data_IF_750197023269
#
_entry.id   IF_750197023269
#
_cell.length_a   1.000
_cell.length_b   1.000
_cell.length_c   1.000
_cell.angle_alpha   90.00
_cell.angle_beta   90.00
_cell.angle_gamma   90.00
#
_symmetry.space_group_name_H-M   'P 1'
#
loop_
_entity.id
_entity.type
_entity.pdbx_description
1 polymer ?
#
# COMPACT_ATOMS: atom_id res chain seq x y z
N UNK A 1 -30.17 9.09 -7.04
CA UNK A 1 -29.09 8.58 -7.38
C UNK A 1 -28.81 7.70 -5.98
N UNK A 2 -28.87 6.09 -6.20
CA UNK A 2 -28.60 5.22 -5.33
C UNK A 2 -26.79 5.16 -4.97
N UNK A 3 -26.06 6.13 -4.09
CA UNK A 3 -25.01 5.71 -4.05
C UNK A 3 -24.20 3.94 -3.85
N UNK A 4 -23.70 4.01 -4.13
CA UNK A 4 -22.72 2.27 -3.38
C UNK A 4 -23.16 2.42 -2.49
N UNK A 5 -23.27 3.05 -1.64
CA UNK A 5 -22.79 3.15 -0.10
C UNK A 5 -24.60 3.37 0.48
N UNK A 6 -24.74 3.05 1.08
CA UNK A 6 -26.20 3.18 1.93
C UNK A 6 -25.58 4.53 3.47
N UNK A 7 -24.40 4.06 4.06
CA UNK A 7 -23.67 4.79 5.10
C UNK A 7 -22.36 4.56 5.15
N UNK A 8 -21.57 5.33 5.80
CA UNK A 8 -20.25 5.27 5.70
C UNK A 8 -19.55 4.17 6.71
N UNK A 9 -18.84 3.31 5.79
CA UNK A 9 -18.64 2.28 6.51
C UNK A 9 -17.52 2.13 7.72
N UNK A 10 -17.76 1.76 9.01
CA UNK A 10 -17.29 1.57 9.86
C UNK A 10 -15.15 1.39 10.15
N UNK A 11 -14.53 2.38 10.31
CA UNK A 11 -13.22 1.41 10.34
C UNK A 11 -12.76 0.35 11.43
N UNK A 12 -12.44 -0.78 11.02
CA UNK A 12 -11.87 -1.50 12.39
C UNK A 12 -10.27 -2.06 12.04
N UNK A 13 -9.91 -1.72 13.21
CA UNK A 13 -8.06 -1.59 13.32
C UNK A 13 -7.61 -2.99 13.34
N UNK A 14 -8.88 -3.72 13.90
CA UNK A 14 -8.30 -5.32 13.84
C UNK A 14 -8.44 -6.12 12.58
N UNK A 15 -8.81 -5.44 11.76
CA UNK A 15 -9.39 -5.82 10.24
C UNK A 15 -8.79 -4.76 9.41
N UNK A 16 -7.59 -3.94 9.60
CA UNK A 16 -7.52 -3.05 8.68
C UNK A 16 -7.72 -3.62 7.05
N UNK A 17 -6.92 -4.66 6.67
CA UNK A 17 -6.83 -5.07 5.25
C UNK A 17 -8.45 -5.17 4.48
N UNK A 18 -9.67 -5.27 4.97
CA UNK A 18 -10.98 -5.11 4.98
C UNK A 18 -11.58 -3.67 5.25
N UNK A 19 -11.05 -2.98 6.19
CA UNK A 19 -11.89 -1.85 6.47
C UNK A 19 -11.29 -0.40 5.42
N UNK A 20 -9.93 -0.60 5.86
CA UNK A 20 -9.49 0.86 5.83
C UNK A 20 -9.72 1.20 4.15
N UNK A 21 -9.46 0.48 2.83
CA UNK A 21 -9.86 0.89 1.80
C UNK A 21 -11.11 0.92 1.37
N UNK A 22 -11.69 0.41 2.28
CA UNK A 22 -13.74 0.70 2.07
C UNK A 22 -14.04 1.78 2.49
N UNK A 23 -13.64 2.45 3.84
CA UNK A 23 -13.68 3.52 4.47
C UNK A 23 -13.20 4.78 3.53
N UNK A 24 -12.29 4.41 2.71
CA UNK A 24 -11.20 5.53 1.77
C UNK A 24 -12.15 5.65 0.18
N UNK A 25 -12.47 4.24 0.14
CA UNK A 25 -12.89 4.34 -1.22
C UNK A 25 -14.43 4.98 -1.29
N UNK A 26 -15.49 4.74 0.13
CA UNK A 26 -16.61 5.60 0.40
C UNK A 26 -16.23 6.99 0.34
N UNK A 27 -15.02 8.18 0.68
CA UNK A 27 -14.99 9.07 0.83
C UNK A 27 -14.10 9.41 -0.36
N UNK A 28 -13.60 8.99 -1.37
CA UNK A 28 -13.54 9.05 -2.97
C UNK A 28 -14.51 9.12 -3.54
N UNK A 29 -15.69 8.12 -3.45
CA UNK A 29 -16.86 8.29 -4.31
C UNK A 29 -17.65 9.63 -3.87
N UNK A 30 -17.91 10.21 -2.49
CA UNK A 30 -18.35 11.42 -2.07
C UNK A 30 -17.67 12.51 -2.72
N UNK A 31 -16.25 12.44 -2.82
CA UNK A 31 -15.48 13.46 -3.79
C UNK A 31 -15.63 13.42 -4.77
N UNK A 32 -16.25 12.30 -5.62
CA UNK A 32 -16.79 12.58 -7.13
C UNK A 32 -15.67 11.74 -8.04
N UNK A 33 -14.89 11.07 -7.11
CA UNK A 33 -13.65 10.86 -7.76
C UNK A 33 -13.14 9.07 -7.33
N UNK A 34 -14.40 8.50 -7.33
CA UNK A 34 -14.31 7.15 -6.78
C UNK A 34 -14.47 6.13 -7.83
N UNK A 35 -14.27 4.70 -7.70
CA UNK A 35 -14.14 4.04 -8.94
C UNK A 35 -15.96 3.35 -9.04
N UNK A 36 -16.46 3.65 -8.15
CA UNK A 36 -18.05 2.94 -8.20
C UNK A 36 -19.01 3.52 -8.75
N UNK A 37 -19.36 2.21 -9.77
CA UNK A 37 -20.27 2.60 -10.50
C UNK A 37 -22.26 3.05 -9.81
N UNK A 38 -22.43 4.23 -10.14
CA UNK A 38 -24.00 4.42 -9.66
C UNK A 38 -24.66 4.20 -10.89
N UNK A 39 -26.13 4.07 -10.48
CA UNK A 39 -27.35 4.01 -11.69
C UNK A 39 -27.48 5.74 -12.45
N UNK A 40 -26.74 5.94 -13.69
CA UNK A 40 -26.47 7.55 -14.23
C UNK A 40 -28.18 7.93 -15.07
N UNK A 41 -28.53 6.79 -15.34
CA UNK A 41 -29.52 6.68 -16.27
C UNK A 41 -30.56 5.73 -16.57
N UNK A 42 -31.85 5.55 -17.52
CA UNK A 42 -31.89 4.16 -18.09
C UNK A 42 -32.69 3.73 -19.43
N UNK A 43 -32.30 3.33 -19.54
CA UNK A 43 -32.30 2.99 -21.15
C UNK A 43 -32.98 1.61 -21.34
N UNK A 44 -34.26 1.74 -22.33
CA UNK A 44 -34.73 0.40 -22.87
C UNK A 44 -35.22 -0.26 -21.83
N UNK A 45 -35.63 0.18 -20.77
CA UNK A 45 -35.96 -1.01 -18.98
C UNK A 45 -34.82 -1.03 -18.24
N UNK A 46 -33.76 -0.75 -18.94
CA UNK A 46 -32.84 -1.22 -18.29
C UNK A 46 -31.99 0.24 -17.31
N UNK A 47 -31.24 -0.67 -16.47
CA UNK A 47 -30.31 0.74 -15.68
C UNK A 47 -29.24 1.32 -16.12
N UNK A 48 -28.60 2.00 -16.46
CA UNK A 48 -27.56 2.58 -16.86
C UNK A 48 -26.59 2.33 -16.12
N UNK A 49 -25.40 2.15 -15.76
CA UNK A 49 -24.38 2.27 -14.72
C UNK A 49 -22.86 3.02 -14.92
N UNK A 50 -22.42 3.74 -14.62
CA UNK A 50 -21.14 4.55 -14.60
C UNK A 50 -21.00 5.33 -13.79
N UNK A 51 -19.61 5.49 -13.72
CA UNK A 51 -19.12 6.43 -12.14
C UNK A 51 -19.78 7.45 -12.27
N UNK A 52 -19.74 8.19 -11.40
CA UNK A 52 -20.76 10.03 -10.76
C UNK A 52 -19.31 10.76 -11.06
N UNK A 53 -18.49 10.75 -11.81
CA UNK A 53 -17.35 11.65 -12.48
C UNK A 53 -17.74 12.43 -13.39
N UNK A 54 -16.85 13.89 -13.29
CA UNK A 54 -16.99 14.84 -14.07
C UNK A 54 -15.20 14.22 -15.39
N UNK A 55 -16.04 14.36 -16.82
CA UNK A 55 -15.27 13.97 -18.12
C UNK A 55 -13.85 14.78 -17.70
N UNK A 56 -12.66 14.11 -18.19
CA UNK A 56 -11.45 14.30 -17.81
C UNK A 56 -10.93 14.58 -16.02
N UNK A 57 -11.70 13.94 -15.37
CA UNK A 57 -11.21 14.04 -13.71
C UNK A 57 -10.51 12.85 -13.56
N UNK A 58 -11.06 11.65 -14.36
CA UNK A 58 -9.89 10.51 -13.58
C UNK A 58 -10.96 9.86 -12.76
N UNK A 59 -10.32 8.60 -12.15
CA UNK A 59 -11.19 8.12 -11.14
C UNK A 59 -10.01 7.16 -10.32
N UNK A 60 -10.97 6.76 -8.57
CA UNK A 60 -9.57 6.36 -8.04
C UNK A 60 -10.10 5.17 -7.43
N UNK A 61 -9.23 4.49 -6.68
CA UNK A 61 -9.71 2.98 -5.42
C UNK A 61 -8.70 3.14 -4.76
N UNK A 62 -8.83 3.12 -3.73
CA UNK A 62 -7.93 3.11 -2.43
C UNK A 62 -7.87 1.28 -2.71
N UNK A 63 -6.30 0.75 -2.21
CA UNK A 63 -5.95 -0.48 -1.82
C UNK A 63 -5.44 -0.25 -0.70
N UNK A 64 -5.33 -1.58 -0.04
CA UNK A 64 -4.77 -2.33 1.04
C UNK A 64 -3.18 -1.93 1.25
N UNK A 65 -3.01 -1.28 2.25
CA UNK A 65 -1.34 -1.10 2.77
C UNK A 65 -1.23 -2.38 3.52
N UNK A 66 -0.09 -2.73 3.84
CA UNK A 66 -0.06 -3.56 4.69
C UNK A 66 0.62 -2.65 6.28
N UNK A 67 0.21 -3.17 7.25
CA UNK A 67 0.80 -2.24 8.18
C UNK A 67 2.25 -1.86 8.29
N UNK A 68 3.09 -3.19 8.19
CA UNK A 68 4.39 -3.29 8.47
C UNK A 68 5.07 -1.79 7.35
N UNK A 69 4.23 -1.29 6.37
CA UNK A 69 5.23 -0.54 5.70
C UNK A 69 4.20 0.91 5.75
N UNK A 70 3.73 0.92 6.84
CA UNK A 70 3.24 2.45 7.77
C UNK A 70 3.78 2.99 7.78
N UNK A 71 3.44 4.56 7.61
CA UNK A 71 3.87 5.57 8.63
C UNK A 71 3.71 5.46 9.51
N UNK A 72 4.97 5.79 10.82
CA UNK A 72 5.06 5.63 12.02
C UNK A 72 3.29 6.81 12.96
N UNK A 73 2.97 5.88 13.83
CA UNK A 73 2.12 6.58 14.22
C UNK A 73 0.73 6.91 13.43
N UNK A 74 0.67 6.20 12.39
CA UNK A 74 -0.56 6.07 11.63
C UNK A 74 -1.83 5.44 12.50
N UNK A 75 -3.10 5.16 12.06
CA UNK A 75 -3.95 4.50 12.81
C UNK A 75 -4.53 3.74 11.39
N UNK A 76 -4.20 4.58 10.53
CA UNK A 76 -5.03 3.92 8.72
C UNK A 76 -4.13 4.34 8.00
N UNK A 77 -3.90 3.54 7.09
CA UNK A 77 -3.16 3.78 5.68
C UNK A 77 -3.82 2.53 4.32
N UNK A 78 -3.87 3.23 3.32
CA UNK A 78 -3.95 2.97 1.64
C UNK A 78 -3.52 3.11 1.33
N UNK A 79 -2.72 2.50 0.00
CA UNK A 79 -2.49 3.24 -1.51
C UNK A 79 -3.65 3.91 -2.08
N UNK A 80 -3.76 5.38 -2.52
CA UNK A 80 -5.15 5.70 -3.34
C UNK A 80 -4.29 5.27 -5.10
N UNK A 81 -4.99 4.53 -5.92
CA UNK A 81 -4.32 4.40 -7.17
C UNK A 81 -5.37 5.61 -7.47
N UNK A 82 -4.60 6.69 -8.86
CA UNK A 82 -5.67 7.31 -9.62
C UNK A 82 -5.53 7.16 -11.04
N UNK A 83 -6.54 6.86 -11.54
CA UNK A 83 -6.70 6.66 -13.28
C UNK A 83 -6.92 7.22 -14.18
N UNK A 84 -6.50 8.25 -15.02
CA UNK A 84 -6.90 9.56 -15.70
C UNK A 84 -7.36 8.44 -16.87
N UNK A 85 -8.66 9.52 -17.11
CA UNK A 85 -9.70 9.66 -18.10
C UNK A 85 -9.04 9.77 -19.49
N UNK A 86 -8.83 9.08 -20.06
CA UNK A 86 -7.92 9.08 -21.49
C UNK A 86 -8.94 9.38 -22.84
N UNK A 87 -9.95 9.30 -22.52
CA UNK A 87 -11.09 9.98 -23.81
C UNK A 87 -11.01 11.17 -23.65
N UNK A 88 -11.16 12.08 -22.87
CA UNK A 88 -12.02 13.23 -23.06
C UNK A 88 -10.13 13.78 -22.52
N UNK A 89 -9.04 13.07 -21.83
CA UNK A 89 -8.09 13.83 -21.86
C UNK A 89 -7.86 14.91 -20.21
N UNK A 90 -7.36 13.91 -19.23
CA UNK A 90 -6.80 14.56 -18.11
C UNK A 90 -5.94 15.68 -18.09
N UNK A 91 -5.77 16.28 -17.11
CA UNK A 91 -4.56 17.18 -17.12
C UNK A 91 -4.09 16.86 -15.79
N UNK A 92 -3.33 15.72 -15.84
CA UNK A 92 -2.89 15.01 -14.67
C UNK A 92 -2.13 15.84 -13.33
N UNK A 93 -1.64 17.03 -13.58
CA UNK A 93 -0.82 17.75 -12.36
C UNK A 93 -2.34 18.51 -11.84
N UNK A 94 -3.22 18.91 -12.40
CA UNK A 94 -4.50 19.72 -11.59
C UNK A 94 -5.64 18.87 -11.39
N UNK A 95 -5.82 17.37 -11.75
CA UNK A 95 -6.76 16.54 -11.55
C UNK A 95 -5.90 15.44 -10.02
N UNK A 96 -4.71 15.45 -10.03
CA UNK A 96 -3.96 14.83 -8.70
C UNK A 96 -4.09 15.80 -7.78
N UNK A 97 -3.56 17.02 -8.06
CA UNK A 97 -3.79 17.80 -7.28
C UNK A 97 -5.62 18.06 -6.45
N UNK A 98 -6.29 17.95 -7.35
CA UNK A 98 -6.96 18.57 -6.94
C UNK A 98 -7.83 17.07 -5.96
N UNK A 99 -7.64 15.62 -6.56
CA UNK A 99 -7.92 14.42 -5.58
C UNK A 99 -7.07 14.42 -4.27
N UNK A 100 -6.01 15.21 -4.21
CA UNK A 100 -5.39 15.32 -3.03
C UNK A 100 -5.61 16.55 -2.27
N UNK A 101 -6.08 17.56 -2.48
CA UNK A 101 -6.98 18.46 -1.62
C UNK A 101 -8.16 17.82 -0.76
N UNK A 102 -8.78 17.13 -2.17
CA UNK A 102 -10.19 16.14 -1.49
C UNK A 102 -9.87 15.77 -0.12
N UNK A 103 -9.12 14.82 -0.32
CA UNK A 103 -8.74 13.77 0.71
C UNK A 103 -8.28 14.56 1.63
N UNK A 104 -7.43 15.35 1.66
CA UNK A 104 -6.74 16.48 2.64
C UNK A 104 -7.63 17.22 3.81
N UNK A 105 -8.71 17.73 2.35
CA UNK A 105 -9.93 18.32 3.55
C UNK A 105 -10.66 17.10 4.29
N UNK A 106 -10.81 16.23 3.86
CA UNK A 106 -11.18 15.04 5.10
C UNK A 106 -10.35 14.49 6.06
N UNK A 107 -9.00 15.10 6.31
CA UNK A 107 -8.29 14.91 7.63
C UNK A 107 -7.35 13.59 7.58
N UNK A 108 -7.36 13.62 6.15
CA UNK A 108 -6.19 12.63 4.86
C UNK A 108 -4.78 13.21 5.58
N UNK A 109 -3.87 12.77 5.48
CA UNK A 109 -2.50 13.38 5.23
C UNK A 109 -1.94 12.45 3.79
N UNK A 110 -1.96 13.07 2.57
CA UNK A 110 -1.16 12.81 1.16
C UNK A 110 -0.41 12.87 0.60
N UNK A 111 0.70 11.93 0.39
CA UNK A 111 1.84 11.64 0.01
C UNK A 111 1.88 11.46 -1.59
N UNK A 112 2.88 11.79 -2.13
CA UNK A 112 3.29 11.53 -3.35
C UNK A 112 4.28 10.56 -3.64
N UNK A 113 4.43 9.40 -2.07
CA UNK A 113 5.22 8.35 -2.44
C UNK A 113 5.93 7.71 -3.53
N UNK A 114 7.17 7.06 -3.49
CA UNK A 114 7.70 6.42 -4.36
C UNK A 114 7.86 6.93 -5.68
N UNK A 115 8.07 6.00 -6.42
CA UNK A 115 9.41 6.12 -7.73
C UNK A 115 8.43 7.78 -8.36
N UNK A 116 9.09 9.16 -9.21
CA UNK A 116 8.48 9.78 -9.82
C UNK A 116 7.72 9.23 -10.80
N UNK A 117 6.25 9.75 -11.02
CA UNK A 117 5.25 9.75 -11.89
C UNK A 117 5.71 10.49 -13.65
N UNK A 118 5.86 9.54 -14.46
CA UNK A 118 5.56 10.25 -16.00
C UNK A 118 4.64 10.07 -16.20
N UNK A 119 3.64 11.17 -16.34
CA UNK A 119 2.37 11.06 -17.25
C UNK A 119 2.37 10.53 -18.64
N UNK A 120 3.10 10.50 -20.02
CA UNK A 120 3.41 10.09 -20.54
C UNK A 120 3.58 8.71 -20.98
N UNK A 121 3.95 7.76 -20.14
CA UNK A 121 4.47 6.53 -19.93
C UNK A 121 3.74 5.68 -18.72
N UNK A 122 3.50 6.52 -17.87
CA UNK A 122 2.34 5.62 -16.74
C UNK A 122 0.69 5.74 -16.56
N UNK A 123 0.21 4.75 -16.38
CA UNK A 123 -1.19 4.63 -16.73
C UNK A 123 -2.18 4.94 -15.55
N UNK A 124 -1.62 5.21 -14.16
CA UNK A 124 -2.18 5.87 -13.49
C UNK A 124 -1.39 6.31 -12.23
N UNK A 125 -1.52 6.88 -11.05
CA UNK A 125 -0.14 7.55 -10.66
C UNK A 125 -0.99 7.00 -9.00
N UNK A 126 0.18 6.61 -8.23
CA UNK A 126 -0.19 6.21 -6.64
C UNK A 126 -0.17 6.86 -6.09
N UNK A 127 -0.75 7.08 -4.64
CA UNK A 127 -0.96 8.55 -3.76
C UNK A 127 -0.87 7.27 -2.16
N UNK A 128 0.07 7.59 -1.19
CA UNK A 128 0.20 7.36 -0.01
C UNK A 128 -0.77 8.48 0.66
N UNK A 129 -1.93 7.68 1.13
CA UNK A 129 -3.24 7.82 2.19
C UNK A 129 -3.27 7.28 3.49
N UNK A 130 -3.18 8.69 4.42
CA UNK A 130 -3.08 8.02 5.59
C UNK A 130 -3.47 8.66 6.72
N UNK A 131 -4.03 7.97 7.78
CA UNK A 131 -4.49 9.41 8.84
C UNK A 131 -3.77 8.76 10.20
N UNK A 132 -3.52 10.37 11.20
CA UNK A 132 -2.19 9.79 11.92
C UNK A 132 -3.35 9.35 13.13
N UNK A 133 -2.93 8.71 14.36
CA UNK A 133 -3.53 8.58 15.54
C UNK A 133 -3.68 10.12 16.31
N UNK A 134 -4.38 10.21 16.90
CA UNK A 134 -4.37 11.51 17.72
C UNK A 134 -3.26 11.58 18.10
N UNK A 135 -2.91 13.15 18.27
CA UNK A 135 -1.71 13.63 19.04
C UNK A 135 -0.31 13.03 18.28
N UNK A 136 -0.42 12.65 17.25
CA UNK A 136 0.64 12.35 16.43
C UNK A 136 0.85 13.54 15.38
N UNK A 137 2.20 13.15 14.87
CA UNK A 137 2.63 14.45 13.11
C UNK A 137 2.99 13.32 12.80
N UNK A 138 2.11 13.86 11.47
CA UNK A 138 2.95 13.29 10.09
C UNK A 138 4.37 13.02 9.95
N UNK A 139 4.92 12.25 9.50
CA UNK A 139 6.76 11.41 9.64
C UNK A 139 6.81 13.08 8.65
N UNK A 140 8.00 14.07 8.87
CA UNK A 140 8.66 15.02 7.23
C UNK A 140 9.18 14.42 6.48
N UNK A 141 9.44 14.30 5.43
CA UNK A 141 9.94 14.33 4.53
C UNK A 141 10.27 15.45 3.55
N UNK A 142 11.62 15.02 2.91
CA UNK A 142 11.64 16.30 1.84
C UNK A 142 11.12 16.18 0.72
N UNK A 143 10.89 17.11 -0.52
CA UNK A 143 10.27 16.82 -1.65
C UNK A 143 10.74 15.83 -2.55
N UNK A 144 12.18 15.75 -2.48
CA UNK A 144 12.99 14.85 -3.46
C UNK A 144 13.15 13.24 -2.39
N UNK A 145 12.56 12.89 -1.57
CA UNK A 145 13.08 11.77 -0.74
C UNK A 145 12.65 10.25 -1.05
N UNK A 146 12.35 10.08 -2.41
CA UNK A 146 11.96 9.40 -3.36
C UNK A 146 12.49 9.40 -4.72
N UNK A 147 13.13 10.60 -5.02
CA UNK A 147 14.06 10.61 -6.26
C UNK A 147 15.14 10.06 -6.75
N UNK A 148 15.82 9.01 -5.76
CA UNK A 148 16.55 8.11 -6.24
C UNK A 148 15.58 6.44 -6.20
N UNK A 149 14.54 6.17 -6.06
CA UNK A 149 13.77 5.22 -5.96
C UNK A 149 14.05 4.42 -7.51
N UNK A 150 14.28 3.24 -7.98
CA UNK A 150 14.62 2.46 -8.79
C UNK A 150 13.77 2.44 -9.51
N UNK A 151 13.32 2.69 -10.87
CA UNK A 151 12.36 2.54 -12.20
C UNK A 151 12.19 0.79 -12.10
N UNK A 152 10.75 0.08 -12.23
CA UNK A 152 10.54 -0.78 -12.44
C UNK A 152 11.71 -1.26 -13.48
N UNK A 153 12.20 -2.40 -13.45
CA UNK A 153 13.28 -2.95 -14.28
C UNK A 153 12.41 -4.78 -14.45
N UNK A 154 12.51 -4.87 -15.40
CA UNK A 154 12.38 -6.78 -16.02
C UNK A 154 13.75 -7.43 -15.72
N UNK A 155 13.58 -8.24 -15.15
CA UNK A 155 14.70 -9.43 -14.92
C UNK A 155 14.75 -10.03 -16.05
N UNK A 156 15.19 -10.74 -16.90
CA UNK A 156 15.83 -11.29 -18.05
C UNK A 156 15.74 -12.91 -17.19
N UNK A 157 15.58 -14.13 -18.20
CA UNK A 157 15.27 -15.23 -17.45
C UNK A 157 16.55 -15.38 -17.15
N UNK A 158 17.75 -15.06 -17.01
CA UNK A 158 19.56 -16.02 -16.77
C UNK A 158 19.87 -14.45 -15.79
N UNK A 159 19.02 -13.60 -15.47
CA UNK A 159 19.57 -12.41 -14.09
C UNK A 159 18.86 -13.16 -13.02
N UNK A 160 19.41 -12.54 -12.24
CA UNK A 160 18.70 -13.24 -10.82
C UNK A 160 17.94 -11.88 -10.10
N UNK A 161 17.09 -12.00 -9.80
CA UNK A 161 16.01 -11.21 -8.94
C UNK A 161 16.05 -11.31 -7.61
N UNK A 162 16.68 -9.80 -7.28
CA UNK A 162 16.83 -10.55 -5.70
C UNK A 162 15.65 -10.92 -4.65
N UNK A 163 14.59 -10.41 -5.33
CA UNK A 163 13.37 -11.24 -4.83
C UNK A 163 13.63 -12.96 -4.32
N UNK A 164 13.71 -13.17 -5.45
CA UNK A 164 13.73 -14.77 -4.87
C UNK A 164 15.04 -15.04 -4.06
N UNK A 165 16.24 -14.57 -4.33
CA UNK A 165 17.41 -15.00 -3.25
C UNK A 165 16.31 -14.50 -1.62
N UNK A 166 16.47 -13.60 -1.31
CA UNK A 166 15.55 -13.27 -0.34
C UNK A 166 14.28 -14.40 0.42
N UNK A 167 13.36 -14.78 -0.80
CA UNK A 167 12.72 -15.93 -0.54
C UNK A 167 13.39 -17.15 0.24
N UNK A 168 14.48 -17.49 -0.77
CA UNK A 168 15.04 -18.55 -0.56
C UNK A 168 16.34 -18.70 1.15
N UNK A 169 16.36 -17.32 1.46
CA UNK A 169 17.22 -17.86 2.46
C UNK A 169 15.83 -17.87 3.68
N UNK A 170 14.88 -16.68 3.51
CA UNK A 170 14.30 -16.83 4.63
C UNK A 170 13.07 -18.16 4.39
N UNK A 171 13.33 -18.54 3.76
CA UNK A 171 12.90 -20.63 3.68
C UNK A 171 13.57 -21.27 4.24
N UNK A 172 14.92 -20.60 4.40
CA UNK A 172 15.68 -21.80 5.65
C UNK A 172 15.81 -21.62 6.29
N UNK A 173 15.06 -20.71 7.17
CA UNK A 173 14.84 -20.23 8.26
C UNK A 173 13.92 -21.11 9.55
N UNK A 174 14.36 -21.08 10.29
CA UNK A 174 13.34 -21.95 11.46
C UNK A 174 11.75 -21.66 11.38
N UNK A 175 11.65 -20.56 11.31
CA UNK A 175 10.52 -19.41 11.62
C UNK A 175 9.67 -19.73 10.67
N UNK A 176 10.02 -20.19 9.23
CA UNK A 176 9.61 -20.75 7.77
C UNK A 176 9.05 -22.23 8.28
N UNK A 177 10.25 -23.27 8.63
CA UNK A 177 9.45 -24.33 8.93
C UNK A 177 8.57 -24.56 9.93
N UNK A 178 8.38 -23.42 11.02
CA UNK A 178 7.27 -23.66 11.86
C UNK A 178 6.17 -23.06 11.52
N UNK A 179 6.39 -22.22 10.38
CA UNK A 179 5.01 -21.88 9.56
C UNK A 179 4.60 -23.08 8.19
N UNK A 180 3.25 -22.38 7.33
CA UNK A 180 2.73 -22.67 6.66
C UNK A 180 3.49 -22.74 5.45
N UNK A 181 3.67 -21.29 5.08
CA UNK A 181 4.31 -20.76 3.74
C UNK A 181 5.24 -19.50 4.28
N UNK A 182 6.19 -19.08 3.44
CA UNK A 182 6.49 -17.86 3.44
C UNK A 182 6.94 -17.34 2.04
N UNK A 183 6.43 -16.41 1.71
CA UNK A 183 6.20 -15.37 0.48
C UNK A 183 6.98 -14.20 0.35
N UNK A 184 7.62 -14.01 -0.51
CA UNK A 184 8.07 -12.59 -0.91
C UNK A 184 7.66 -12.11 -2.47
N UNK A 185 7.07 -10.87 -2.23
CA UNK A 185 7.09 -10.12 -3.63
C UNK A 185 7.18 -8.65 -3.73
N UNK A 186 7.51 -7.96 -4.31
CA UNK A 186 7.45 -6.65 -4.82
C UNK A 186 6.43 -5.89 -4.05
N UNK A 187 6.97 -4.34 -3.75
CA UNK A 187 5.52 -4.07 -2.75
C UNK A 187 5.76 -2.40 -4.04
N UNK A 188 4.12 -2.12 -3.95
CA UNK A 188 4.42 -0.65 -4.37
C UNK A 188 4.73 0.22 -3.80
N UNK A 189 6.10 1.38 -4.84
CA UNK A 189 7.32 2.04 -4.75
C UNK A 189 6.53 2.86 -3.40
N UNK A 190 5.01 3.29 -3.95
CA UNK A 190 4.39 4.10 -2.55
C UNK A 190 4.71 3.98 -0.97
N UNK A 191 4.72 2.57 -1.32
CA UNK A 191 4.79 1.77 0.37
C UNK A 191 6.48 1.86 0.94
N UNK A 192 7.34 2.43 0.07
CA UNK A 192 8.56 1.85 0.32
C UNK A 192 9.11 2.82 1.85
N UNK A 193 9.82 2.60 2.42
CA UNK A 193 10.58 3.93 3.33
C UNK A 193 11.55 4.83 2.60
N UNK A 194 11.44 6.14 2.81
CA UNK A 194 11.80 7.04 1.86
C UNK A 194 13.59 6.36 1.46
N UNK A 195 14.22 6.28 2.19
CA UNK A 195 15.54 5.68 2.39
C UNK A 195 15.66 4.08 1.69
N UNK A 196 14.52 3.59 0.85
CA UNK A 196 15.27 2.24 0.42
C UNK A 196 15.30 2.03 -0.98
N UNK A 197 16.59 1.73 -1.21
CA UNK A 197 17.29 0.93 -2.41
C UNK A 197 16.23 -0.09 -2.88
N UNK A 198 15.94 -1.06 -2.50
CA UNK A 198 15.48 -2.27 -2.45
C UNK A 198 14.06 -2.44 -1.70
N UNK A 199 12.78 -3.44 -1.73
CA UNK A 199 11.97 -3.53 -0.74
C UNK A 199 11.45 -4.47 -1.36
N UNK A 200 10.69 -5.10 -0.21
CA UNK A 200 9.78 -6.79 -0.10
C UNK A 200 8.87 -6.33 0.71
N UNK A 201 7.75 -7.12 0.13
CA UNK A 201 7.15 -7.50 1.32
C UNK A 201 7.21 -9.13 1.47
N UNK A 202 7.24 -9.66 2.82
CA UNK A 202 7.15 -10.54 3.23
C UNK A 202 6.21 -10.80 3.59
N UNK A 203 5.41 -12.01 3.28
CA UNK A 203 4.39 -12.59 3.90
C UNK A 203 4.51 -14.44 4.49
N UNK A 204 4.84 -14.10 5.86
CA UNK A 204 4.48 -15.41 6.76
C UNK A 204 3.75 -16.06 6.91
N UNK A 205 3.13 -16.86 6.48
CA UNK A 205 1.87 -17.95 7.06
C UNK A 205 1.86 -18.68 7.80
N UNK A 206 1.50 -18.68 9.25
CA UNK A 206 1.33 -19.37 10.40
C UNK A 206 1.33 -20.61 10.12
N UNK A 207 1.67 -21.84 10.95
CA UNK A 207 1.36 -22.85 11.26
C UNK A 207 -0.38 -23.07 12.25
N UNK A 208 -1.38 -23.49 12.11
CA UNK A 208 -2.40 -23.15 13.46
C UNK A 208 -1.68 -23.54 14.40
N UNK A 209 -2.01 -22.59 15.24
CA UNK A 209 -1.92 -22.96 16.80
C UNK A 209 -0.28 -22.50 16.88
N UNK A 210 0.21 -21.98 16.77
CA UNK A 210 1.06 -21.14 16.53
C UNK A 210 0.96 -19.84 17.98
N UNK A 211 2.48 -20.28 18.96
CA UNK A 211 2.37 -19.39 19.73
C UNK A 211 2.32 -18.02 19.62
N UNK A 212 2.04 -17.34 20.53
CA UNK A 212 2.56 -15.84 20.39
C UNK A 212 4.33 -16.08 20.38
N UNK A 213 4.98 -16.76 21.41
CA UNK A 213 6.01 -16.69 21.46
C UNK A 213 6.66 -17.83 20.38
N UNK A 214 6.28 -18.83 19.70
CA UNK A 214 7.02 -19.01 18.52
C UNK A 214 7.32 -17.74 17.26
N UNK A 215 5.47 -17.08 17.38
CA UNK A 215 5.90 -16.33 16.40
C UNK A 215 7.03 -15.11 16.62
N UNK A 216 7.38 -14.45 17.95
CA UNK A 216 8.25 -13.32 18.15
C UNK A 216 9.53 -14.16 17.82
N UNK A 217 9.66 -15.52 18.32
CA UNK A 217 10.90 -15.71 18.24
C UNK A 217 11.32 -16.11 16.84
N UNK A 218 10.19 -16.52 15.62
CA UNK A 218 10.07 -16.52 14.27
C UNK A 218 10.63 -14.69 13.35
N UNK A 219 10.15 -14.16 13.84
CA UNK A 219 10.40 -12.89 13.34
C UNK A 219 11.46 -12.55 13.55
N UNK A 220 12.36 -12.68 14.93
CA UNK A 220 13.57 -12.55 15.74
C UNK A 220 14.37 -12.90 14.92
N UNK A 221 14.30 -14.41 14.07
CA UNK A 221 15.35 -15.19 13.84
C UNK A 221 15.61 -14.44 12.20
N UNK A 222 13.77 -13.94 11.75
CA UNK A 222 14.55 -13.63 10.17
C UNK A 222 14.23 -12.18 10.28
N UNK A 223 14.69 -11.49 10.99
CA UNK A 223 15.19 -10.30 11.03
C UNK A 223 16.96 -10.41 11.62
N UNK A 224 17.39 -11.58 12.09
CA UNK A 224 18.91 -11.68 12.19
C UNK A 224 19.13 -12.26 10.95
N UNK A 225 18.35 -12.98 9.70
CA UNK A 225 18.99 -13.40 8.19
C UNK A 225 19.08 -11.96 8.03
N UNK A 226 17.96 -11.49 7.98
CA UNK A 226 17.50 -9.99 6.73
C UNK A 226 19.30 -9.03 7.25
N UNK A 227 19.08 -9.01 8.54
CA UNK A 227 20.55 -8.00 9.23
C UNK A 227 21.74 -8.67 8.13
N UNK A 228 22.08 -9.84 8.56
CA UNK A 228 23.29 -10.16 8.44
C UNK A 228 23.45 -10.02 6.98
N UNK A 229 22.40 -10.33 5.75
CA UNK A 229 22.51 -9.87 4.62
C UNK A 229 22.30 -8.73 4.00
N UNK A 230 22.90 -7.50 5.12
CA UNK A 230 22.52 -5.81 5.28
C UNK A 230 21.52 -5.27 4.67
N UNK A 231 20.36 -5.65 4.63
CA UNK A 231 18.87 -5.50 5.07
C UNK A 231 18.81 -5.10 6.02
N UNK A 232 17.07 -4.29 6.32
CA UNK A 232 16.51 -4.13 7.53
C UNK A 232 15.01 -4.67 7.47
N UNK A 233 14.81 -5.39 8.29
CA UNK A 233 13.35 -5.94 8.48
C UNK A 233 12.13 -4.63 9.69
N UNK A 234 10.97 -4.57 9.10
CA UNK A 234 10.27 -3.96 9.90
C UNK A 234 8.69 -5.13 9.91
N UNK A 235 8.23 -4.29 11.32
CA UNK A 235 6.98 -5.55 11.20
C UNK A 235 6.15 -4.11 10.88
N UNK A 236 4.69 -4.53 11.32
CA UNK A 236 3.53 -3.36 12.15
C UNK A 236 4.24 -2.67 13.36
N UNK A 237 3.97 -1.51 13.61
CA UNK A 237 4.19 -1.10 15.41
C UNK A 237 3.36 -1.25 16.37
N UNK A 238 2.27 -1.97 16.26
CA UNK A 238 0.88 -2.41 17.46
C UNK A 238 1.51 -3.96 17.37
N UNK A 239 1.49 -4.18 18.82
CA UNK A 239 1.56 -5.65 19.41
C UNK A 239 0.89 -6.64 17.92
N UNK A 240 1.24 -8.05 17.93
CA UNK A 240 0.75 -8.80 17.10
C UNK A 240 -0.20 -9.45 18.10
N UNK A 241 -1.60 -9.75 17.91
CA UNK A 241 -3.02 -10.32 18.03
C UNK A 241 -2.26 -11.51 18.59
N UNK A 242 -2.83 -12.08 19.55
CA UNK A 242 -2.78 -13.18 20.17
C UNK A 242 -2.65 -14.79 19.43
N UNK A 243 -3.72 -14.18 18.25
CA UNK A 243 -4.18 -15.18 17.14
C UNK A 243 -4.01 -14.74 15.98
N UNK A 244 -3.74 -14.97 14.94
CA UNK A 244 -2.68 -14.27 14.15
C UNK A 244 -2.66 -15.24 12.59
N UNK A 245 -3.33 -15.36 11.59
CA UNK A 245 -2.74 -16.40 10.49
C UNK A 245 -1.53 -15.74 10.00
N UNK A 246 -1.28 -14.99 9.45
CA UNK A 246 -0.34 -13.95 9.20
C UNK A 246 0.56 -13.22 9.51
N UNK A 247 1.91 -13.21 9.09
CA UNK A 247 2.76 -12.20 10.04
C UNK A 247 3.19 -11.42 8.53
N UNK A 248 2.97 -9.93 8.34
CA UNK A 248 3.67 -9.32 6.97
C UNK A 248 4.78 -8.46 7.39
N UNK A 249 6.00 -8.52 6.65
CA UNK A 249 7.31 -8.26 7.39
C UNK A 249 7.68 -7.11 6.24
N UNK A 250 8.27 -6.03 6.41
CA UNK A 250 8.67 -5.25 5.46
C UNK A 250 10.04 -5.17 5.24
N UNK A 251 11.16 -5.78 4.14
CA UNK A 251 12.67 -5.75 4.19
C UNK A 251 12.95 -4.61 3.16
N UNK A 252 14.04 -4.56 3.23
CA UNK A 252 14.38 -3.22 2.36
C UNK A 252 16.36 -2.98 2.49
N UNK A 253 16.52 -2.60 1.96
CA UNK A 253 17.84 -2.65 1.25
C UNK A 253 18.35 -0.56 1.67
N UNK A 254 19.09 -0.23 2.67
CA UNK A 254 18.71 1.36 3.31
C UNK A 254 19.88 1.93 1.77
N UNK A 255 19.04 3.11 1.56
CA UNK A 255 19.88 3.76 0.25
C UNK A 255 21.64 4.05 0.88
N UNK A 256 22.02 3.73 -0.55
CA UNK A 256 23.90 3.87 -0.14
C UNK A 256 24.36 3.02 0.69
N UNK A 257 24.06 2.14 1.09
CA UNK A 257 24.29 0.45 1.97
C UNK A 257 25.10 -0.38 0.83
N UNK A 258 26.19 0.28 -0.19
CA UNK A 258 27.14 -1.14 -0.46
C UNK A 258 28.03 -0.81 -0.21
N UNK A 259 28.63 -1.96 0.33
CA UNK A 259 29.67 -2.31 0.53
C UNK A 259 30.88 -1.99 -1.08
#
# INVERSE_FOLDING_TARGET
>A
MRSAWNERPAYDRNNPNRTAPTVVNYDLDHLKVGENRVVVGRKDGYDLHDRDIAPGDGWSRALYAPECAWPRGADLCVVVEWHPDREAGSDWSARLKAVTDGLRSLDYVVEWAGQPIAPAKDLYANLLVYRMEAGKTPPRRPGDAWAHVPLPRTYAWHEVNPLHHLESWLKDTKAARNGTRVMVRDLNSALWPPEADFCALVRWQLAPDASAETVHAGVREMASVVQDLGYRLRTQERPLPSAVETVDLLVYAPHGATD
#
